data_IF_247756690534
#
_entry.id   IF_247756690534
#
_cell.length_a   1.000
_cell.length_b   1.000
_cell.length_c   1.000
_cell.angle_alpha   90.00
_cell.angle_beta   90.00
_cell.angle_gamma   90.00
#
_symmetry.space_group_name_H-M   'P 1'
#
loop_
_entity.id
_entity.type
_entity.pdbx_description
1 polymer ?
#
# COMPACT_ATOMS: atom_id res chain seq x y z
N UNK A 1 2.53 -8.57 1.23
CA UNK A 1 3.62 -7.30 0.58
C UNK A 1 4.72 -6.69 1.93
N UNK A 2 3.91 -5.79 2.68
CA UNK A 2 4.32 -5.09 3.42
C UNK A 2 5.04 -6.26 4.73
N UNK A 3 4.28 -7.53 4.80
CA UNK A 3 4.75 -8.84 5.50
C UNK A 3 6.21 -9.31 5.28
N UNK A 4 6.12 -9.53 3.86
CA UNK A 4 7.58 -10.18 3.42
C UNK A 4 8.38 -8.83 3.35
N UNK A 5 8.35 -7.56 3.28
CA UNK A 5 9.35 -6.34 3.42
C UNK A 5 9.84 -6.26 4.67
N UNK A 6 9.09 -6.52 5.92
CA UNK A 6 9.18 -6.34 7.48
C UNK A 6 10.07 -7.93 7.47
N UNK A 7 10.11 -8.97 6.90
CA UNK A 7 10.96 -10.20 7.24
C UNK A 7 12.08 -9.85 6.58
N UNK A 8 12.23 -9.07 5.45
CA UNK A 8 13.47 -8.73 4.53
C UNK A 8 14.23 -8.03 5.69
N UNK A 9 13.73 -7.13 6.28
CA UNK A 9 14.38 -5.73 6.97
C UNK A 9 14.70 -6.59 8.66
N UNK A 10 14.50 -7.33 9.34
CA UNK A 10 14.27 -8.49 10.15
C UNK A 10 15.50 -9.55 9.91
N UNK A 11 15.54 -9.61 8.85
CA UNK A 11 16.66 -11.03 8.11
C UNK A 11 17.93 -9.64 7.79
N UNK A 12 18.01 -8.71 8.00
CA UNK A 12 19.29 -7.75 7.55
C UNK A 12 19.59 -7.16 8.88
N UNK A 13 18.99 -7.19 9.51
CA UNK A 13 18.66 -6.44 11.00
C UNK A 13 19.61 -7.80 11.65
N UNK A 14 19.46 -9.17 11.48
CA UNK A 14 20.33 -10.48 12.03
C UNK A 14 21.33 -10.48 11.20
N UNK A 15 21.76 -9.95 10.00
CA UNK A 15 22.60 -10.69 9.47
C UNK A 15 23.90 -9.92 9.23
N UNK A 16 23.51 -8.53 9.21
CA UNK A 16 24.24 -7.39 9.14
C UNK A 16 25.32 -6.73 10.64
N UNK A 17 25.99 -7.20 10.78
CA UNK A 17 26.96 -6.69 12.19
C UNK A 17 27.65 -5.28 12.11
N UNK A 18 27.30 -4.39 10.96
CA UNK A 18 27.36 -3.34 10.98
C UNK A 18 26.67 -2.60 10.86
N UNK A 19 25.12 -2.73 10.84
CA UNK A 19 23.84 -1.82 11.46
C UNK A 19 24.26 -1.12 12.36
N UNK A 20 24.40 0.11 12.90
CA UNK A 20 23.63 1.09 14.21
C UNK A 20 22.42 0.99 14.21
N UNK A 21 22.20 1.18 15.80
CA UNK A 21 20.78 1.21 16.88
C UNK A 21 20.16 2.63 15.68
N UNK A 22 20.91 3.70 15.21
CA UNK A 22 20.41 4.50 14.30
C UNK A 22 19.68 3.92 12.71
N UNK A 23 20.50 3.14 12.32
CA UNK A 23 20.19 3.01 10.65
C UNK A 23 18.93 2.01 10.87
N UNK A 24 18.77 0.85 12.05
CA UNK A 24 17.92 0.38 12.35
C UNK A 24 16.49 0.93 12.86
N UNK A 25 16.37 2.51 13.29
CA UNK A 25 15.28 2.84 13.48
C UNK A 25 15.09 3.66 12.14
N UNK A 26 15.98 3.87 11.66
CA UNK A 26 15.60 4.81 10.05
C UNK A 26 14.87 4.03 9.28
N UNK A 27 15.48 2.63 9.28
CA UNK A 27 14.67 1.66 8.48
C UNK A 27 12.99 1.45 8.72
N UNK A 28 13.11 1.31 10.30
CA UNK A 28 12.11 1.16 10.28
C UNK A 28 10.57 2.30 10.39
N UNK A 29 11.08 3.51 10.47
CA UNK A 29 10.58 4.80 10.17
C UNK A 29 10.08 4.65 8.60
N UNK A 30 11.10 4.36 7.88
CA UNK A 30 10.58 4.58 6.17
C UNK A 30 9.89 3.08 6.42
N UNK A 31 9.99 1.77 6.68
CA UNK A 31 8.94 1.25 6.86
C UNK A 31 7.11 2.00 7.04
N UNK A 32 7.14 2.16 8.59
CA UNK A 32 6.05 2.70 8.88
C UNK A 32 5.13 3.73 7.95
N UNK A 33 6.20 4.75 7.67
CA UNK A 33 5.64 5.55 6.91
C UNK A 33 5.31 5.21 5.27
N UNK A 34 5.46 4.06 5.08
CA UNK A 34 5.14 3.51 3.21
C UNK A 34 4.23 2.77 4.17
N UNK A 35 4.03 2.40 5.10
CA UNK A 35 2.64 1.00 5.05
C UNK A 35 1.59 2.37 5.48
N UNK A 36 1.85 3.34 6.12
CA UNK A 36 0.88 4.21 6.86
C UNK A 36 0.34 5.27 4.91
N UNK A 37 0.88 5.68 4.71
CA UNK A 37 0.95 5.78 3.07
C UNK A 37 0.09 5.18 1.92
N UNK A 38 0.38 3.69 2.31
CA UNK A 38 -0.54 3.32 2.06
C UNK A 38 -1.86 2.80 2.27
N UNK A 39 -2.10 2.57 3.46
CA UNK A 39 -3.23 2.91 4.50
C UNK A 39 -4.17 3.85 3.75
N UNK A 40 -3.51 5.02 4.10
CA UNK A 40 -4.30 6.49 3.48
C UNK A 40 -4.44 6.55 2.56
N UNK A 41 -3.49 5.41 1.10
CA UNK A 41 -4.71 5.14 -0.52
C UNK A 41 -5.92 4.61 0.18
N UNK A 42 -6.02 3.54 0.72
CA UNK A 42 -6.59 2.59 0.26
C UNK A 42 -8.22 3.72 1.40
N UNK A 43 -7.49 4.18 2.20
CA UNK A 43 -8.57 5.30 3.33
C UNK A 43 -9.35 6.67 1.98
N UNK A 44 -8.44 6.76 1.42
CA UNK A 44 -8.81 7.72 0.55
C UNK A 44 -9.43 7.07 -0.69
N UNK A 45 -9.84 5.66 -1.49
CA UNK A 45 -10.12 5.09 -2.31
C UNK A 45 -11.90 4.82 -1.76
N UNK A 46 -11.56 4.00 -0.42
CA UNK A 46 -12.91 3.98 0.38
C UNK A 46 -13.63 4.88 0.85
N UNK A 47 -13.51 6.09 0.94
CA UNK A 47 -14.44 7.58 1.12
C UNK A 47 -14.60 7.98 -0.14
N UNK A 48 -14.24 7.64 -1.52
CA UNK A 48 -14.21 8.10 -2.35
C UNK A 48 -15.42 7.77 -3.15
N UNK A 49 -15.37 6.24 -2.96
CA UNK A 49 -16.39 5.10 -3.42
C UNK A 49 -17.88 6.30 -2.15
N UNK A 50 -17.42 6.25 -0.80
CA UNK A 50 -18.63 6.38 -0.39
C UNK A 50 -19.33 7.48 -0.71
N UNK A 51 -18.64 8.72 -1.02
CA UNK A 51 -18.99 9.71 -1.72
C UNK A 51 -19.22 9.79 -3.49
N UNK A 52 -19.18 8.91 -4.16
CA UNK A 52 -19.75 8.28 -5.74
C UNK A 52 -21.16 7.59 -4.95
N UNK A 53 -22.69 7.71 -5.60
CA UNK A 53 -23.54 7.32 -5.26
C UNK A 53 -23.54 5.79 -6.04
N UNK A 54 -24.36 4.51 -5.80
CA UNK A 54 -24.18 3.46 -6.41
C UNK A 54 -24.43 3.26 -7.48
N UNK A 55 -25.44 4.02 -7.64
CA UNK A 55 -25.69 4.25 -9.50
C UNK A 55 -25.18 4.78 -9.95
N UNK A 56 -24.13 6.22 -9.81
CA UNK A 56 -22.81 6.52 -10.84
C UNK A 56 -21.81 5.22 -11.10
N UNK A 57 -21.56 4.36 -9.81
CA UNK A 57 -20.33 3.07 -9.81
C UNK A 57 -21.12 1.97 -10.72
N UNK A 58 -22.18 1.92 -10.62
CA UNK A 58 -22.81 0.86 -11.70
C UNK A 58 -22.84 1.70 -13.25
N UNK A 59 -23.21 2.70 -13.64
CA UNK A 59 -22.95 3.62 -14.53
C UNK A 59 -21.73 3.29 -15.50
N UNK A 60 -20.53 3.93 -14.23
CA UNK A 60 -19.30 3.74 -14.62
C UNK A 60 -18.56 2.30 -14.82
N UNK A 61 -19.62 1.36 -14.33
CA UNK A 61 -19.16 -0.36 -14.63
C UNK A 61 -19.68 -0.42 -15.76
N UNK A 62 -21.01 -0.13 -16.15
CA UNK A 62 -21.71 -0.26 -17.59
C UNK A 62 -20.40 0.81 -18.71
N UNK A 63 -20.29 1.80 -18.99
CA UNK A 63 -19.50 2.40 -19.59
C UNK A 63 -18.05 2.36 -19.57
N UNK A 64 -17.26 0.77 -18.96
CA UNK A 64 -16.14 0.04 -19.62
C UNK A 64 -16.79 -0.44 -20.89
N UNK A 65 -15.85 0.11 -22.00
CA UNK A 65 -16.03 -0.46 -22.90
C UNK A 65 -15.35 -1.95 -22.68
N UNK A 66 -16.12 -3.27 -22.79
CA UNK A 66 -16.09 -4.50 -23.50
C UNK A 66 -15.16 -4.63 -24.35
N UNK A 67 -13.86 -3.55 -24.56
CA UNK A 67 -13.10 -4.34 -25.77
C UNK A 67 -12.39 -6.02 -25.36
N UNK A 68 -13.65 -6.41 -25.65
CA UNK A 68 -13.33 -7.63 -25.63
C UNK A 68 -14.05 -8.04 -27.14
N UNK A 69 -13.46 -7.74 -27.95
CA UNK A 69 -13.64 -7.94 -29.45
C UNK A 69 -12.68 -8.51 -30.21
N UNK A 70 -12.10 -9.58 -30.31
CA UNK A 70 -11.17 -10.58 -31.23
C UNK A 70 -9.83 -10.55 -30.97
#
# INVERSE_FOLDING_TARGET
>A
MLETQLEELINEVKTDENLTVNDIKDKLDNFYNNAKQELNNIVYQLNSIDVMSISELADKAKSFPLAFYD
#
